data_IF_151641801261
#
_entry.id   IF_151641801261
#
_cell.length_a   1.000
_cell.length_b   1.000
_cell.length_c   1.000
_cell.angle_alpha   90.00
_cell.angle_beta   90.00
_cell.angle_gamma   90.00
#
_symmetry.space_group_name_H-M   'P 1'
#
loop_
_entity.id
_entity.type
_entity.pdbx_description
1 polymer ?
#
# COMPACT_ATOMS: atom_id res chain seq x y z
N UNK A 1 -9.76 16.67 -7.88
CA UNK A 1 -8.45 15.74 -8.76
C UNK A 1 -7.98 16.10 -10.21
N UNK A 2 -6.59 16.97 -10.15
CA UNK A 2 -5.81 17.11 -10.92
C UNK A 2 -5.15 16.12 -11.65
N UNK A 3 -4.99 16.08 -13.05
CA UNK A 3 -4.34 15.45 -13.72
C UNK A 3 -3.32 14.50 -13.39
N UNK A 4 -2.02 15.48 -12.80
CA UNK A 4 -0.98 15.11 -12.26
C UNK A 4 -1.67 14.11 -10.72
N UNK A 5 -2.51 14.15 -9.89
CA UNK A 5 -2.96 13.63 -8.80
C UNK A 5 -3.52 11.96 -9.47
N UNK A 6 -4.37 11.97 -10.68
CA UNK A 6 -4.43 10.56 -11.13
C UNK A 6 -3.41 10.31 -11.98
N UNK A 7 -2.49 10.95 -12.07
CA UNK A 7 -1.49 9.97 -12.95
C UNK A 7 -0.42 9.23 -11.76
N UNK A 8 -0.35 10.04 -10.51
CA UNK A 8 0.52 9.82 -9.37
C UNK A 8 -0.03 8.30 -9.05
N UNK A 9 -1.87 8.34 -8.65
CA UNK A 9 -2.77 7.00 -7.90
C UNK A 9 -2.41 6.43 -9.29
N UNK A 10 -2.71 6.28 -10.58
CA UNK A 10 -2.51 5.09 -11.48
C UNK A 10 -1.37 4.56 -11.48
N UNK A 11 0.03 5.20 -10.91
CA UNK A 11 1.30 4.66 -11.25
C UNK A 11 1.79 4.01 -9.86
N UNK A 12 0.71 4.48 -8.69
CA UNK A 12 0.71 3.79 -7.60
C UNK A 12 0.57 2.49 -7.35
N UNK A 13 -0.92 2.50 -8.05
CA UNK A 13 -1.53 1.06 -8.30
C UNK A 13 -0.99 -0.10 -9.30
N UNK A 14 -0.23 0.40 -10.40
CA UNK A 14 0.25 -0.48 -11.57
C UNK A 14 1.12 -1.36 -10.73
N UNK A 15 1.82 -1.06 -9.23
CA UNK A 15 2.57 -1.75 -8.59
C UNK A 15 2.02 -3.21 -8.50
N UNK A 16 0.41 -3.11 -8.19
CA UNK A 16 0.31 -4.09 -8.10
C UNK A 16 -0.15 -5.24 -9.30
N UNK A 17 0.32 -4.85 -10.27
CA UNK A 17 0.28 -5.48 -11.86
C UNK A 17 1.10 -6.97 -11.43
N UNK A 18 0.28 -8.53 -11.56
CA UNK A 18 1.32 -9.50 -11.67
C UNK A 18 1.17 -9.54 -10.36
N UNK A 19 0.69 -9.07 -9.34
CA UNK A 19 0.62 -9.79 -7.64
C UNK A 19 -0.84 -10.17 -7.89
N UNK A 20 -0.35 -11.22 -6.64
CA UNK A 20 -1.57 -12.10 -5.94
C UNK A 20 -1.71 -11.11 -4.49
N UNK A 21 -3.26 -10.99 -4.21
CA UNK A 21 -3.20 -10.54 -2.80
C UNK A 21 -3.57 -11.65 -1.98
N UNK A 22 -2.85 -11.07 -0.58
CA UNK A 22 -2.73 -12.18 0.12
C UNK A 22 -3.97 -11.55 1.15
N UNK A 23 -4.09 -10.27 1.54
CA UNK A 23 -4.84 -10.06 2.70
C UNK A 23 -5.64 -8.80 1.96
N UNK A 24 -6.89 -8.46 2.21
CA UNK A 24 -7.15 -6.89 1.83
C UNK A 24 -8.20 -7.02 3.41
N UNK A 25 -7.77 -5.54 4.12
CA UNK A 25 -8.20 -4.98 5.46
C UNK A 25 -8.83 -3.61 5.67
N UNK A 26 -10.35 -3.52 5.21
CA UNK A 26 -10.90 -2.51 5.33
C UNK A 26 -10.56 -1.54 6.95
N UNK A 27 -10.53 -0.78 7.11
CA UNK A 27 -10.93 0.03 8.03
C UNK A 27 -12.36 -0.11 8.64
N UNK A 28 -12.75 -0.13 9.94
CA UNK A 28 -14.21 0.10 10.66
C UNK A 28 -14.70 1.92 10.00
N UNK A 29 -14.11 2.39 9.60
CA UNK A 29 -14.88 3.65 9.58
C UNK A 29 -15.21 3.96 7.85
N UNK A 30 -14.71 2.75 7.49
CA UNK A 30 -14.80 2.36 5.84
C UNK A 30 -14.21 4.00 5.21
N UNK A 31 -13.19 4.47 5.78
CA UNK A 31 -12.17 4.85 5.09
C UNK A 31 -10.37 4.82 4.95
N UNK A 32 -10.20 3.61 4.69
CA UNK A 32 -8.86 3.28 4.31
C UNK A 32 -9.06 1.69 4.09
N UNK A 33 -8.25 1.18 3.07
CA UNK A 33 -8.24 -0.02 2.32
C UNK A 33 -6.93 -0.29 2.59
N UNK A 34 -6.33 -1.18 2.96
CA UNK A 34 -5.00 -2.19 2.85
C UNK A 34 -4.84 -3.31 2.13
N UNK A 35 -4.19 -3.06 1.66
CA UNK A 35 -4.06 -4.05 0.65
C UNK A 35 -2.22 -5.15 0.47
N UNK A 36 -2.45 -6.35 1.16
CA UNK A 36 -1.52 -6.92 1.15
C UNK A 36 -0.92 -8.14 0.09
N UNK A 37 0.05 -7.95 -0.51
CA UNK A 37 0.36 -8.92 -1.39
C UNK A 37 1.25 -9.98 -1.37
N UNK A 38 1.19 -11.37 -1.50
CA UNK A 38 2.05 -12.41 -1.30
C UNK A 38 3.56 -12.44 -0.76
N UNK A 39 4.11 -11.35 -2.26
CA UNK A 39 5.44 -11.12 -2.57
C UNK A 39 5.67 -9.86 -0.54
N UNK A 40 4.80 -9.67 0.20
CA UNK A 40 5.00 -8.80 1.02
C UNK A 40 4.86 -6.90 0.80
N UNK A 41 4.63 -6.94 -0.57
CA UNK A 41 4.01 -5.48 -0.85
C UNK A 41 2.72 -5.19 -0.21
N UNK A 42 2.76 -4.25 0.62
CA UNK A 42 1.47 -3.16 0.81
C UNK A 42 0.83 -1.97 0.56
N UNK A 43 -0.17 -1.71 -0.37
CA UNK A 43 -0.92 -0.25 -0.73
C UNK A 43 -1.91 -0.16 0.94
N UNK A 44 -1.70 0.74 0.33
CA UNK A 44 -2.89 1.03 1.82
C UNK A 44 -3.60 2.62 0.76
N UNK A 45 -4.78 2.44 0.54
CA UNK A 45 -5.70 3.60 0.15
C UNK A 45 -7.10 4.38 1.17
N UNK A 46 -6.72 5.94 0.57
CA UNK A 46 -7.08 6.23 2.28
C UNK A 46 -8.11 7.58 1.30
N UNK A 47 -9.64 7.84 2.13
CA UNK A 47 -10.18 8.31 1.28
C UNK A 47 -10.40 10.07 2.42
N UNK A 48 -9.84 10.88 1.83
CA UNK A 48 -9.87 12.57 2.63
C UNK A 48 -10.73 13.32 1.92
N UNK A 49 -10.80 14.74 2.68
CA UNK A 49 -11.37 15.59 2.52
C UNK A 49 -10.57 16.63 2.12
N UNK A 50 -11.17 17.09 1.46
CA UNK A 50 -9.91 18.23 0.78
C UNK A 50 -10.07 19.63 1.67
N UNK A 51 -9.43 20.65 1.10
CA UNK A 51 -9.98 21.55 1.43
C UNK A 51 -11.13 22.35 1.35
N UNK A 52 -11.73 21.74 -0.10
CA UNK A 52 -13.27 22.60 -0.21
C UNK A 52 -14.45 21.18 0.01
N UNK A 53 -13.62 20.57 0.73
CA UNK A 53 -14.69 19.64 1.14
C UNK A 53 -14.89 18.00 0.33
N UNK A 54 -14.41 18.01 -0.52
CA UNK A 54 -14.61 17.25 -1.64
C UNK A 54 -14.03 16.00 -1.36
N UNK A 55 -13.66 14.37 -1.74
CA UNK A 55 -13.47 13.37 -1.44
C UNK A 55 -12.19 13.63 -2.12
N UNK A 56 -11.35 12.68 -1.58
CA UNK A 56 -9.89 12.84 -2.12
C UNK A 56 -9.17 11.08 -1.78
N UNK A 57 -8.18 10.77 -2.45
CA UNK A 57 -8.03 9.45 -2.29
C UNK A 57 -6.39 9.44 -2.76
N UNK A 58 -5.97 8.31 -1.34
CA UNK A 58 -4.36 8.69 -1.51
C UNK A 58 -4.33 7.41 -1.30
N UNK A 59 -3.06 7.42 -2.22
CA UNK A 59 -2.53 5.74 -2.19
C UNK A 59 -1.10 5.67 -1.79
N UNK A 60 -0.59 4.78 -0.87
CA UNK A 60 0.75 5.03 -0.11
C UNK A 60 1.28 3.32 -0.43
N UNK A 61 2.75 3.10 -1.16
CA UNK A 61 2.46 1.88 -1.09
C UNK A 61 4.14 1.64 -0.05
N UNK A 62 3.77 0.50 0.49
CA UNK A 62 5.14 0.40 1.14
C UNK A 62 5.79 -1.08 0.49
N UNK A 63 7.30 -1.18 0.47
CA UNK A 63 7.88 -2.29 -0.08
C UNK A 63 8.54 -3.00 1.08
N UNK A 64 8.66 -4.21 0.42
CA UNK A 64 9.15 -4.96 1.63
C UNK A 64 11.10 -4.54 1.34
N UNK A 65 11.56 -4.85 2.57
CA UNK A 65 12.96 -4.33 2.29
C UNK A 65 13.45 -5.59 1.57
N UNK A 66 14.78 -4.74 1.06
CA UNK A 66 15.53 -5.79 0.10
C UNK A 66 16.16 -6.86 0.60
N UNK A 67 16.51 -7.18 1.61
CA UNK A 67 16.76 -8.24 1.77
C UNK A 67 16.46 -8.38 3.09
N UNK A 68 15.52 -9.34 3.22
CA UNK A 68 14.76 -9.69 4.24
C UNK A 68 15.08 -11.12 4.57
N UNK A 69 15.62 -11.41 4.09
CA UNK A 69 16.44 -12.67 4.30
C UNK A 69 17.32 -12.65 4.92
N UNK A 70 18.62 -11.51 4.53
CA UNK A 70 19.17 -11.74 5.78
C UNK A 70 18.87 -11.49 7.43
N UNK A 71 18.11 -10.30 7.10
CA UNK A 71 17.99 -10.52 8.90
C UNK A 71 17.11 -11.30 9.47
N UNK A 72 16.94 -12.14 8.63
CA UNK A 72 16.02 -13.39 9.57
C UNK A 72 17.07 -13.70 9.78
N UNK A 73 17.82 -14.43 9.40
CA UNK A 73 19.12 -15.22 9.48
C UNK A 73 19.52 -14.71 10.39
N UNK A 74 19.92 -13.82 10.55
CA UNK A 74 20.68 -13.40 11.19
C UNK A 74 19.72 -13.22 12.88
N UNK A 75 18.82 -13.15 12.95
CA UNK A 75 18.06 -12.84 13.89
C UNK A 75 17.53 -14.22 14.41
N UNK A 76 17.88 -15.14 13.57
CA UNK A 76 17.58 -16.19 14.92
C UNK A 76 18.22 -17.33 14.82
N UNK A 77 19.12 -16.98 14.37
CA UNK A 77 20.74 -17.75 14.10
C UNK A 77 20.68 -17.63 15.51
N UNK A 78 20.38 -16.91 15.64
CA UNK A 78 21.13 -16.69 17.20
C UNK A 78 20.76 -17.28 17.88
N UNK A 79 19.90 -17.38 17.91
CA UNK A 79 19.34 -18.12 18.63
C UNK A 79 19.95 -19.24 18.85
#
# INVERSE_FOLDING_TARGET
MSFQDLRRIADSLAALRGKSVAAAIMRSDLRQLRLETVDGLMMVLTVETDEAGRPRLEVDVVRPPEEPGRQLEVRFDSV
#
